data_IF_180197423191
#
_entry.id   IF_180197423191
#
_cell.length_a   1.000
_cell.length_b   1.000
_cell.length_c   1.000
_cell.angle_alpha   90.00
_cell.angle_beta   90.00
_cell.angle_gamma   90.00
#
_symmetry.space_group_name_H-M   'P 1'
#
loop_
_entity.id
_entity.type
_entity.pdbx_description
1 polymer ?
#
# COMPACT_ATOMS: atom_id res chain seq x y z
N UNK A 1 -25.46 -31.17 -6.69
CA UNK A 1 -24.35 -30.67 -6.77
C UNK A 1 -24.63 -29.07 -7.64
N UNK A 2 -24.16 -28.12 -6.48
CA UNK A 2 -24.11 -27.03 -7.33
C UNK A 2 -23.06 -26.42 -8.88
N UNK A 3 -23.74 -26.24 -9.59
CA UNK A 3 -22.81 -25.35 -10.90
C UNK A 3 -21.39 -25.18 -10.31
N UNK A 4 -20.28 -25.73 -11.72
CA UNK A 4 -19.19 -25.24 -11.16
C UNK A 4 -18.70 -23.89 -11.10
N UNK A 5 -19.41 -22.95 -11.49
CA UNK A 5 -19.44 -21.48 -11.93
C UNK A 5 -19.93 -20.97 -10.25
N UNK A 6 -20.07 -21.47 -9.85
CA UNK A 6 -21.10 -21.45 -8.35
C UNK A 6 -19.89 -21.84 -7.16
N UNK A 7 -19.47 -22.92 -7.41
CA UNK A 7 -18.47 -23.70 -6.31
C UNK A 7 -17.17 -22.96 -6.51
N UNK A 8 -16.57 -22.43 -8.37
CA UNK A 8 -15.51 -21.39 -8.53
C UNK A 8 -15.38 -19.84 -7.62
N UNK A 9 -16.64 -19.38 -8.04
CA UNK A 9 -17.10 -18.41 -7.52
C UNK A 9 -17.23 -18.58 -5.18
N UNK A 10 -17.87 -19.01 -4.73
CA UNK A 10 -17.70 -19.45 -3.34
C UNK A 10 -16.35 -19.47 -3.16
N UNK A 11 -15.42 -20.37 -3.43
CA UNK A 11 -13.95 -20.47 -3.56
C UNK A 11 -13.67 -19.31 -3.51
N UNK A 12 -13.41 -18.68 -4.31
CA UNK A 12 -12.87 -17.11 -4.79
C UNK A 12 -13.29 -15.93 -3.93
N UNK A 13 -14.60 -16.10 -3.68
CA UNK A 13 -15.04 -15.06 -2.39
C UNK A 13 -14.73 -15.19 -0.63
N UNK A 14 -14.76 -16.98 -0.51
CA UNK A 14 -14.40 -17.41 0.76
C UNK A 14 -12.63 -16.84 1.05
N UNK A 15 -12.05 -17.10 -0.10
CA UNK A 15 -10.51 -17.29 -0.28
C UNK A 15 -9.84 -15.69 0.27
N UNK A 16 -10.60 -14.75 -0.74
CA UNK A 16 -10.39 -13.20 -0.52
C UNK A 16 -10.81 -12.71 1.16
N UNK A 17 -11.78 -13.30 1.36
CA UNK A 17 -12.45 -12.96 2.52
C UNK A 17 -11.22 -13.39 4.00
N UNK A 18 -11.05 -14.52 3.35
CA UNK A 18 -9.93 -14.76 4.47
C UNK A 18 -8.77 -13.84 4.54
N UNK A 19 -8.45 -13.93 3.01
CA UNK A 19 -6.98 -12.91 3.13
C UNK A 19 -7.02 -11.77 3.20
N UNK A 20 -8.44 -10.70 2.78
CA UNK A 20 -9.20 -9.81 4.07
C UNK A 20 -8.87 -9.56 5.50
N UNK A 21 -8.97 -10.75 6.30
CA UNK A 21 -9.01 -10.86 7.36
C UNK A 21 -7.76 -10.95 7.92
N UNK A 22 -6.65 -11.57 7.49
CA UNK A 22 -5.37 -12.02 7.47
C UNK A 22 -4.47 -10.93 7.52
N UNK A 23 -4.75 -10.18 6.42
CA UNK A 23 -3.42 -9.55 6.15
C UNK A 23 -3.98 -7.53 6.03
N UNK A 24 -4.92 -7.34 6.30
CA UNK A 24 -5.44 -5.74 6.30
C UNK A 24 -6.55 -6.11 8.10
N UNK A 25 -7.18 -6.71 8.43
CA UNK A 25 -7.75 -7.05 9.81
C UNK A 25 -6.93 -7.45 10.71
N UNK A 26 -5.70 -8.74 10.08
CA UNK A 26 -5.23 -9.24 11.88
C UNK A 26 -5.80 -10.14 12.67
N UNK A 27 -7.11 -10.14 11.92
CA UNK A 27 -7.86 -10.57 12.34
C UNK A 27 -8.59 -12.55 12.19
N UNK A 28 -7.53 -13.52 12.09
CA UNK A 28 -7.85 -14.39 11.15
C UNK A 28 -9.23 -15.04 11.71
N UNK A 29 -10.10 -15.78 11.09
CA UNK A 29 -11.31 -16.92 11.56
C UNK A 29 -10.41 -17.94 11.40
N UNK A 30 -10.03 -18.52 10.56
CA UNK A 30 -9.60 -19.81 10.01
C UNK A 30 -8.11 -19.83 10.26
N UNK A 31 -7.68 -21.47 11.19
CA UNK A 31 -5.99 -21.60 11.16
C UNK A 31 -5.38 -21.69 9.21
N UNK A 32 -4.29 -21.63 9.05
CA UNK A 32 -3.64 -21.60 7.82
C UNK A 32 -3.81 -22.75 6.70
N UNK A 33 -3.57 -23.79 7.84
CA UNK A 33 -3.63 -25.16 6.74
C UNK A 33 -5.49 -25.42 6.48
N UNK A 34 -6.22 -24.75 6.57
CA UNK A 34 -8.00 -24.71 5.98
C UNK A 34 -7.55 -24.07 5.06
N UNK A 35 -7.35 -22.50 5.32
CA UNK A 35 -6.87 -21.73 3.77
C UNK A 35 -6.15 -22.34 2.90
N UNK A 36 -4.81 -23.14 3.32
CA UNK A 36 -4.41 -23.76 2.06
C UNK A 36 -5.02 -25.10 1.68
N UNK A 37 -6.30 -25.76 2.42
CA UNK A 37 -6.95 -26.55 1.76
C UNK A 37 -8.09 -26.32 0.73
N UNK A 38 -8.58 -24.62 0.87
CA UNK A 38 -9.54 -24.37 0.24
C UNK A 38 -8.75 -23.60 -1.04
N UNK A 39 -7.46 -23.12 -0.70
CA UNK A 39 -6.14 -22.74 -2.14
C UNK A 39 -5.95 -24.45 -2.91
N UNK A 40 -6.30 -25.52 -2.67
CA UNK A 40 -5.57 -26.41 -3.38
C UNK A 40 -6.72 -26.94 -3.81
N UNK A 41 -8.01 -26.86 -3.27
CA UNK A 41 -9.21 -27.03 -4.19
C UNK A 41 -9.62 -26.01 -5.21
N UNK A 42 -9.77 -25.06 -4.98
CA UNK A 42 -9.32 -23.95 -6.10
C UNK A 42 -8.25 -23.72 -7.34
N UNK A 43 -7.75 -24.68 -7.10
CA UNK A 43 -6.46 -25.02 -8.11
C UNK A 43 -7.19 -26.57 -8.92
N UNK A 44 -7.31 -27.18 -8.13
CA UNK A 44 -7.97 -28.01 -8.63
C UNK A 44 -9.45 -28.21 -9.30
N UNK A 45 -10.30 -27.27 -9.40
CA UNK A 45 -11.43 -26.80 -10.23
C UNK A 45 -10.73 -26.17 -11.61
N UNK A 46 -9.78 -25.22 -11.01
CA UNK A 46 -9.07 -24.47 -12.06
C UNK A 46 -8.63 -25.26 -13.90
N UNK A 47 -7.90 -26.39 -12.62
CA UNK A 47 -7.26 -27.47 -13.25
C UNK A 47 -8.48 -28.20 -14.55
N UNK A 48 -9.24 -28.67 -14.13
CA UNK A 48 -10.37 -29.18 -14.91
C UNK A 48 -10.92 -28.23 -15.35
N UNK A 49 -11.24 -27.09 -15.11
CA UNK A 49 -12.17 -25.66 -15.99
C UNK A 49 -11.35 -24.85 -16.17
N UNK A 50 -10.18 -24.81 -17.56
CA UNK A 50 -9.39 -23.58 -17.49
C UNK A 50 -9.93 -22.76 -18.21
N UNK A 51 -11.48 -22.79 -19.29
CA UNK A 51 -12.13 -21.69 -19.27
C UNK A 51 -12.47 -20.80 -18.71
N UNK A 52 -12.69 -21.35 -17.07
CA UNK A 52 -13.18 -20.35 -16.14
C UNK A 52 -11.99 -19.75 -15.33
N UNK A 53 -11.22 -19.91 -15.42
CA UNK A 53 -9.96 -19.02 -14.55
C UNK A 53 -10.02 -17.59 -15.34
N UNK A 54 -10.30 -17.19 -14.02
CA UNK A 54 -10.34 -15.31 -13.92
C UNK A 54 -8.99 -14.60 -14.17
N UNK A 55 -8.56 -13.71 -14.49
CA UNK A 55 -6.83 -12.59 -14.45
C UNK A 55 -6.77 -12.25 -12.64
N UNK A 56 -7.96 -12.52 -12.25
CA UNK A 56 -8.29 -12.34 -10.30
C UNK A 56 -8.51 -13.15 -9.39
N UNK A 57 -8.52 -14.13 -9.54
CA UNK A 57 -8.56 -15.50 -9.48
C UNK A 57 -7.28 -15.64 -8.20
N UNK A 58 -7.44 -15.79 -6.89
CA UNK A 58 -6.38 -15.90 -5.81
C UNK A 58 -5.19 -16.83 -6.39
N UNK A 59 -5.65 -17.67 -7.37
CA UNK A 59 -4.45 -18.85 -8.13
C UNK A 59 -3.39 -18.10 -8.82
N UNK A 60 -3.98 -16.84 -9.31
CA UNK A 60 -3.48 -16.62 -10.39
C UNK A 60 -2.07 -14.97 -9.98
N UNK A 61 -2.09 -15.30 -9.09
CA UNK A 61 -0.68 -13.88 -8.36
C UNK A 61 0.57 -14.23 -8.71
N UNK A 62 0.94 -15.72 -8.63
CA UNK A 62 2.78 -15.55 -9.77
C UNK A 62 2.28 -15.85 -10.89
N UNK A 63 2.91 -15.44 -12.02
CA UNK A 63 2.70 -15.47 -13.66
C UNK A 63 4.33 -16.29 -13.87
N UNK A 64 3.85 -16.95 -15.25
CA UNK A 64 4.33 -18.04 -15.51
C UNK A 64 5.83 -17.87 -15.51
N UNK A 65 6.28 -16.86 -16.76
CA UNK A 65 7.37 -16.72 -17.50
C UNK A 65 8.14 -15.14 -17.00
N UNK A 66 8.92 -15.59 -16.47
CA UNK A 66 10.65 -13.66 -15.94
C UNK A 66 9.84 -12.71 -17.13
N UNK A 67 10.26 -11.58 -16.94
CA UNK A 67 10.30 -10.37 -17.36
C UNK A 67 11.70 -10.68 -18.45
N UNK A 68 12.01 -10.00 -19.61
CA UNK A 68 13.19 -9.55 -20.38
C UNK A 68 14.04 -8.35 -19.59
N UNK A 69 12.38 -7.53 -19.51
CA UNK A 69 13.17 -6.10 -19.26
C UNK A 69 12.06 -5.77 -18.41
N UNK A 70 11.99 -4.25 -17.75
CA UNK A 70 10.64 -3.75 -17.06
C UNK A 70 10.49 -2.87 -18.45
N UNK A 71 9.43 -2.88 -18.68
CA UNK A 71 8.44 -1.43 -19.49
C UNK A 71 8.51 -0.32 -18.34
N UNK A 72 8.40 1.35 -19.15
CA UNK A 72 8.24 2.40 -18.39
C UNK A 72 6.13 2.44 -18.67
N UNK A 73 6.11 3.12 -17.55
CA UNK A 73 5.07 3.28 -17.38
C UNK A 73 4.46 5.14 -16.61
N UNK A 74 4.24 5.81 -17.58
CA UNK A 74 4.16 7.44 -17.76
C UNK A 74 3.03 7.60 -16.45
N UNK A 75 2.91 8.13 -15.18
CA UNK A 75 1.74 8.53 -14.20
C UNK A 75 0.84 9.16 -15.09
N UNK A 76 -0.22 8.92 -15.22
CA UNK A 76 -1.55 10.31 -15.56
C UNK A 76 -1.66 11.25 -14.55
N UNK A 77 -1.50 10.85 -13.14
CA UNK A 77 -0.92 12.32 -12.04
C UNK A 77 0.38 11.91 -11.68
N UNK A 78 1.17 12.84 -11.49
CA UNK A 78 2.04 13.07 -11.33
C UNK A 78 2.25 12.54 -9.44
N UNK A 79 3.30 11.97 -9.13
CA UNK A 79 3.89 11.34 -7.88
C UNK A 79 4.88 11.73 -7.19
N UNK A 80 4.21 13.20 -6.51
CA UNK A 80 4.99 14.07 -5.74
C UNK A 80 5.55 13.31 -4.18
N UNK A 81 6.88 14.27 -4.22
CA UNK A 81 7.57 13.95 -3.05
C UNK A 81 6.93 14.79 -2.14
N UNK A 82 7.48 14.34 -0.58
CA UNK A 82 7.37 15.24 0.52
C UNK A 82 8.65 16.50 0.70
N UNK A 83 8.11 17.40 1.55
CA UNK A 83 8.93 18.43 1.75
C UNK A 83 9.13 17.84 3.16
N UNK A 84 10.68 17.81 3.63
CA UNK A 84 11.11 17.29 4.98
C UNK A 84 10.98 18.66 5.79
N UNK A 85 10.31 18.26 6.93
CA UNK A 85 10.88 19.19 8.66
C UNK A 85 11.67 17.98 9.77
N UNK A 86 12.98 18.77 10.72
CA UNK A 86 13.48 17.93 10.96
C UNK A 86 13.26 18.11 12.38
N UNK A 87 12.63 18.92 12.96
CA UNK A 87 12.33 19.64 14.26
C UNK A 87 11.10 20.10 14.54
N UNK A 88 10.51 20.01 15.99
CA UNK A 88 9.38 20.72 16.39
C UNK A 88 9.06 22.21 15.86
N UNK A 89 9.94 23.23 15.94
CA UNK A 89 9.81 24.15 15.54
C UNK A 89 9.71 24.29 13.73
N UNK A 90 10.23 23.76 12.99
CA UNK A 90 9.99 23.59 11.87
C UNK A 90 8.96 23.00 11.41
N UNK A 91 7.94 22.14 12.06
CA UNK A 91 7.04 21.99 12.12
C UNK A 91 5.93 22.85 12.46
N UNK A 92 5.98 23.96 13.18
CA UNK A 92 5.75 24.63 13.86
C UNK A 92 5.16 25.97 12.70
N UNK A 93 6.37 25.84 12.53
CA UNK A 93 6.76 27.31 10.95
C UNK A 93 5.91 26.41 9.87
N UNK A 94 5.89 25.48 9.32
CA UNK A 94 5.19 24.88 8.16
C UNK A 94 3.72 25.04 8.70
N UNK A 95 2.96 24.82 9.78
CA UNK A 95 1.22 24.49 10.29
C UNK A 95 1.02 26.24 10.01
N UNK A 96 1.94 27.06 10.81
CA UNK A 96 1.88 28.77 10.21
C UNK A 96 1.65 29.29 8.71
N UNK A 97 2.49 28.75 8.32
CA UNK A 97 2.65 28.84 6.71
C UNK A 97 1.54 28.47 6.28
N UNK A 98 0.98 27.01 6.03
CA UNK A 98 -0.43 26.48 5.62
C UNK A 98 -1.32 27.57 6.20
N UNK A 99 -1.46 27.98 7.45
CA UNK A 99 -2.76 28.42 7.63
C UNK A 99 -3.26 29.95 6.96
N UNK A 100 -1.68 30.43 7.34
CA UNK A 100 -1.35 31.95 6.26
C UNK A 100 -1.60 31.97 4.85
N UNK A 101 -1.72 30.88 4.19
CA UNK A 101 -1.99 30.66 3.06
C UNK A 101 -3.07 30.44 2.44
N UNK A 102 -4.29 29.31 3.74
CA UNK A 102 -5.51 29.04 3.65
C UNK A 102 -5.93 30.12 4.15
N UNK A 103 -5.82 31.16 4.58
CA UNK A 103 -6.30 32.27 5.35
C UNK A 103 -7.30 32.04 6.05
N UNK A 104 -7.21 31.32 7.06
CA UNK A 104 -8.21 30.65 8.04
C UNK A 104 -7.07 30.75 9.39
N UNK A 105 -8.09 31.35 10.47
CA UNK A 105 -7.52 31.48 11.94
C UNK A 105 -8.15 29.97 12.47
N UNK A 106 -9.13 29.11 11.56
CA UNK A 106 -9.17 27.94 12.53
C UNK A 106 -8.59 26.91 12.50
N UNK A 107 -8.42 25.95 13.38
CA UNK A 107 -7.44 25.22 13.69
C UNK A 107 -7.44 24.21 12.43
N UNK A 108 -6.28 23.59 12.18
CA UNK A 108 -6.41 22.76 10.63
C UNK A 108 -6.28 21.28 11.65
N UNK A 109 -7.09 20.36 10.77
CA UNK A 109 -6.83 18.73 11.44
C UNK A 109 -6.01 18.21 10.58
N UNK A 110 -5.31 17.24 10.85
CA UNK A 110 -3.74 16.84 10.39
C UNK A 110 -4.87 14.94 10.27
N UNK A 111 -4.20 14.12 9.37
CA UNK A 111 -3.89 13.09 9.20
C UNK A 111 -2.56 12.98 8.98
N UNK A 112 -1.76 12.06 10.63
CA UNK A 112 -0.61 11.55 10.89
C UNK A 112 -0.42 10.42 10.64
N UNK A 113 0.50 10.01 9.78
CA UNK A 113 0.96 8.55 9.79
C UNK A 113 1.98 8.31 9.79
N UNK A 114 2.84 6.87 9.33
CA UNK A 114 4.00 6.50 9.43
C UNK A 114 5.02 6.71 8.27
N UNK A 115 5.78 7.26 8.51
CA UNK A 115 6.59 7.68 7.28
C UNK A 115 7.25 6.12 7.11
N UNK A 116 7.14 5.15 6.12
CA UNK A 116 7.37 3.51 6.33
C UNK A 116 9.24 3.95 5.21
N UNK A 117 9.80 3.16 5.39
CA UNK A 117 10.87 2.97 4.61
C UNK A 117 10.71 1.74 3.70
N UNK A 118 10.25 2.04 2.14
CA UNK A 118 10.21 1.19 1.32
C UNK A 118 10.07 1.85 0.11
N UNK A 119 9.45 1.48 -0.79
CA UNK A 119 9.66 1.78 -2.36
C UNK A 119 8.04 2.04 -2.11
N UNK A 120 7.92 3.38 -2.74
CA UNK A 120 6.66 3.90 -3.45
C UNK A 120 5.97 2.61 -4.90
N UNK A 121 4.97 2.43 -4.76
CA UNK A 121 4.65 2.34 -5.64
C UNK A 121 2.78 2.99 -6.39
N UNK A 122 2.33 2.61 -7.09
CA UNK A 122 1.03 3.25 -7.83
C UNK A 122 0.66 1.48 -8.50
N UNK A 123 -0.59 1.49 -7.96
CA UNK A 123 -1.52 0.21 -8.32
C UNK A 123 -2.80 1.10 -9.12
N UNK A 124 -3.30 0.28 -10.09
CA UNK A 124 -4.36 1.01 -10.80
C UNK A 124 -5.50 -0.32 -10.88
N UNK A 125 -6.71 -0.05 -10.47
CA UNK A 125 -7.68 -1.07 -10.64
C UNK A 125 -9.07 0.07 -11.63
N UNK A 126 -9.09 -1.22 -12.21
CA UNK A 126 -10.15 -0.49 -13.31
C UNK A 126 -11.33 -1.73 -13.30
N UNK A 127 -12.32 -0.91 -12.21
CA UNK A 127 -13.84 -1.61 -11.78
C UNK A 127 -13.46 -2.53 -10.75
N UNK A 128 -12.70 -2.19 -9.73
CA UNK A 128 -12.00 -3.11 -8.86
C UNK A 128 -11.43 -4.15 -9.15
N UNK A 129 -10.63 -4.94 -10.51
CA UNK A 129 -9.42 -5.35 -10.85
C UNK A 129 -7.89 -4.70 -10.88
N UNK A 130 -7.53 -5.37 -9.92
CA UNK A 130 -5.74 -4.37 -10.62
C UNK A 130 -6.04 -5.17 -11.65
N UNK A 131 -5.31 -4.12 -12.64
CA UNK A 131 -4.98 -3.89 -14.13
C UNK A 131 -3.69 -3.55 -14.14
N UNK A 132 -2.73 -2.96 -13.79
CA UNK A 132 -1.62 -2.15 -13.73
C UNK A 132 -0.68 -1.90 -11.78
N UNK A 133 0.31 -1.95 -12.03
CA UNK A 133 1.56 -1.60 -11.29
C UNK A 133 2.88 -0.70 -11.46
N UNK A 134 3.22 0.23 -10.78
CA UNK A 134 4.06 0.86 -11.30
C UNK A 134 5.24 1.14 -10.35
N UNK A 135 6.40 1.06 -10.02
CA UNK A 135 7.01 2.12 -9.25
C UNK A 135 6.80 3.56 -9.27
N UNK A 136 7.09 4.45 -8.21
CA UNK A 136 7.20 5.97 -8.08
C UNK A 136 8.71 6.59 -9.54
N UNK A 137 9.66 5.75 -9.59
CA UNK A 137 10.65 5.93 -10.46
C UNK A 137 10.67 7.72 -10.28
N UNK A 138 10.78 8.25 -11.01
CA UNK A 138 11.08 10.06 -10.80
C UNK A 138 10.07 11.07 -10.38
N UNK A 139 8.38 10.33 -10.46
CA UNK A 139 7.55 10.74 -9.82
C UNK A 139 6.72 11.14 -11.03
N UNK A 140 6.81 10.94 -12.60
CA UNK A 140 6.32 11.40 -13.56
C UNK A 140 6.33 9.78 -14.26
N UNK A 141 7.52 9.37 -14.52
CA UNK A 141 7.42 8.15 -15.22
C UNK A 141 7.78 7.05 -14.17
N UNK A 142 7.40 5.66 -13.92
CA UNK A 142 8.08 4.48 -13.49
C UNK A 142 8.24 3.47 -14.09
N UNK A 143 8.56 2.29 -13.49
CA UNK A 143 8.67 0.82 -14.05
C UNK A 143 7.52 0.00 -13.97
N UNK A 144 6.86 -0.82 -15.03
CA UNK A 144 6.23 -2.00 -14.46
C UNK A 144 6.04 -2.93 -14.11
N UNK A 145 5.49 -2.91 -12.69
CA UNK A 145 5.51 -3.38 -11.56
C UNK A 145 4.68 -4.78 -11.36
N UNK A 146 3.79 -4.97 -12.65
CA UNK A 146 2.15 -5.43 -12.33
C UNK A 146 2.73 -6.68 -12.18
N UNK A 147 3.51 -7.81 -12.30
CA UNK A 147 3.56 -9.05 -11.90
C UNK A 147 3.86 -9.60 -10.89
N UNK A 148 4.67 -8.53 -10.15
CA UNK A 148 5.61 -8.61 -8.81
C UNK A 148 4.84 -7.97 -7.81
N UNK A 149 3.81 -6.94 -7.96
CA UNK A 149 3.15 -6.26 -7.30
C UNK A 149 1.92 -8.03 -6.72
N UNK A 150 1.31 -8.70 -8.32
CA UNK A 150 0.59 -9.45 -7.85
C UNK A 150 1.12 -10.51 -6.73
N UNK A 151 2.19 -10.66 -6.40
CA UNK A 151 2.34 -11.94 -5.58
C UNK A 151 2.74 -11.25 -3.97
N UNK A 152 2.48 -9.95 -4.01
CA UNK A 152 2.40 -9.89 -2.49
C UNK A 152 0.77 -9.53 -2.01
N UNK A 153 0.98 -10.18 -0.54
CA UNK A 153 -0.87 -11.34 -0.70
C UNK A 153 -1.09 -10.44 0.24
N UNK A 154 -0.80 -9.53 0.49
CA UNK A 154 -1.14 -8.01 1.49
C UNK A 154 -2.49 -7.41 0.19
N UNK A 155 -1.72 -7.48 -1.04
CA UNK A 155 -2.07 -6.51 -1.81
C UNK A 155 -3.83 -7.27 -2.55
N UNK A 156 -4.74 -6.92 -2.43
CA UNK A 156 -5.77 -7.20 -3.25
C UNK A 156 -6.04 -7.46 -4.79
N UNK A 157 -6.32 -8.46 -5.16
CA UNK A 157 -6.27 -8.74 -6.85
C UNK A 157 -7.84 -7.98 -7.05
N UNK A 158 -8.71 -8.02 -6.58
CA UNK A 158 -9.95 -7.37 -6.82
C UNK A 158 -10.15 -6.65 -5.63
N UNK A 159 -10.66 -5.50 -5.43
CA UNK A 159 -11.08 -4.80 -4.14
C UNK A 159 -13.02 -4.88 -4.31
N UNK A 160 -13.39 -5.41 -2.72
CA UNK A 160 -14.21 -5.25 -2.59
C UNK A 160 -15.46 -4.56 -1.67
N UNK A 161 -16.55 -4.91 -1.93
CA UNK A 161 -17.86 -3.51 -1.16
C UNK A 161 -18.12 -2.90 -2.58
N UNK A 162 -18.91 -1.74 -2.16
CA UNK A 162 -20.06 -1.02 -3.05
C UNK A 162 -19.14 0.21 -3.47
N UNK A 163 -19.55 0.70 -4.55
CA UNK A 163 -19.09 2.47 -4.64
C UNK A 163 -17.97 3.06 -4.95
N UNK A 164 -17.06 1.14 -5.33
CA UNK A 164 -15.73 1.25 -6.43
C UNK A 164 -15.97 1.95 -7.48
N UNK A 165 -14.77 3.02 -7.44
CA UNK A 165 -14.77 3.47 -8.93
C UNK A 165 -14.15 2.82 -10.06
N UNK A 166 -14.79 3.40 -11.44
CA UNK A 166 -14.37 3.26 -12.23
C UNK A 166 -13.18 2.59 -12.57
N UNK A 167 -11.93 3.63 -12.32
CA UNK A 167 -10.98 3.62 -12.49
C UNK A 167 -10.06 4.46 -11.30
N UNK A 168 -9.27 3.26 -10.12
CA UNK A 168 -8.72 4.08 -9.21
C UNK A 168 -7.59 3.70 -8.96
N UNK A 169 -6.49 4.34 -8.66
CA UNK A 169 -5.22 4.56 -8.73
C UNK A 169 -4.63 5.20 -7.00
N UNK A 170 -4.35 3.80 -6.76
CA UNK A 170 -4.07 3.36 -4.79
C UNK A 170 -2.52 3.35 -5.15
N UNK A 171 -2.06 4.16 -4.23
CA UNK A 171 -0.55 4.77 -3.90
C UNK A 171 -0.29 3.95 -2.45
N UNK A 172 0.41 3.70 -2.35
CA UNK A 172 1.20 3.32 -0.77
C UNK A 172 2.64 2.48 -1.26
N UNK A 173 3.42 2.27 -0.12
CA UNK A 173 4.68 1.90 0.08
C UNK A 173 4.51 0.36 0.12
N UNK A 174 5.64 0.05 -0.59
CA UNK A 174 5.71 -1.30 -0.35
C UNK A 174 6.99 -1.72 0.54
N UNK A 175 6.88 -2.50 1.61
CA UNK A 175 7.96 -2.42 2.27
C UNK A 175 8.58 -4.07 2.86
N UNK A 176 9.38 -4.18 3.93
CA UNK A 176 9.97 -5.61 4.16
C UNK A 176 10.14 -5.76 5.79
N UNK A 177 9.02 -6.21 6.10
CA UNK A 177 9.30 -6.58 7.69
C UNK A 177 10.92 -7.06 8.22
N UNK A 178 11.05 -6.55 9.51
CA UNK A 178 12.56 -6.31 10.15
C UNK A 178 12.69 -8.07 9.96
N UNK A 179 11.90 -9.25 10.30
CA UNK A 179 12.22 -10.84 10.52
C UNK A 179 12.03 -11.27 8.70
N UNK A 180 11.42 -10.94 7.82
CA UNK A 180 11.08 -11.34 6.86
C UNK A 180 12.85 -10.71 6.24
N UNK A 181 13.16 -9.56 6.59
CA UNK A 181 14.93 -8.70 6.48
C UNK A 181 15.87 -10.12 6.57
N UNK A 182 15.81 -10.39 8.28
CA UNK A 182 16.42 -11.27 8.39
C UNK A 182 16.28 -12.76 8.15
N UNK A 183 15.41 -12.76 7.55
CA UNK A 183 15.03 -14.40 6.80
C UNK A 183 15.88 -14.03 5.34
N UNK A 184 15.64 -12.66 4.96
CA UNK A 184 16.52 -12.98 3.88
C UNK A 184 18.03 -13.12 3.56
N UNK A 185 18.36 -12.49 4.57
CA UNK A 185 19.57 -12.27 4.99
C UNK A 185 20.47 -13.30 5.03
N UNK A 186 20.21 -14.13 6.42
CA UNK A 186 20.37 -15.45 7.20
C UNK A 186 20.58 -16.41 5.88
N UNK A 187 19.13 -16.64 4.36
CA UNK A 187 19.51 -17.58 3.67
C UNK A 187 20.33 -16.77 2.30
N UNK A 188 20.61 -15.47 2.48
CA UNK A 188 21.65 -15.10 1.54
C UNK A 188 23.21 -15.78 1.87
N UNK A 189 23.46 -15.54 3.07
CA UNK A 189 24.62 -16.05 3.91
C UNK A 189 25.29 -17.95 3.43
N UNK A 190 23.47 -18.30 3.86
CA UNK A 190 23.56 -19.69 3.66
C UNK A 190 23.77 -20.08 2.06
N UNK A 191 23.89 -19.54 1.35
CA UNK A 191 23.44 -19.76 -0.17
C UNK A 191 24.56 -18.55 -0.90
N UNK A 192 25.75 -18.12 -0.47
CA UNK A 192 26.80 -17.46 -1.46
C UNK A 192 25.65 -15.91 -2.07
N UNK A 193 24.27 -15.61 -1.87
CA UNK A 193 23.72 -14.48 -2.54
C UNK A 193 23.87 -13.03 -1.58
N UNK A 194 23.18 -12.40 -2.63
CA UNK A 194 23.56 -10.92 -2.68
C UNK A 194 23.01 -10.75 -0.99
N UNK A 195 23.50 -10.45 0.39
CA UNK A 195 22.83 -9.58 1.67
C UNK A 195 22.82 -8.43 1.17
N UNK A 196 21.47 -7.97 2.12
CA UNK A 196 21.22 -6.69 2.11
C UNK A 196 21.53 -5.56 2.84
N UNK A 197 22.20 -4.62 2.61
CA UNK A 197 22.25 -3.45 3.80
C UNK A 197 21.31 -2.97 4.98
N UNK A 198 19.70 -2.86 4.44
CA UNK A 198 18.91 -2.33 5.14
C UNK A 198 17.75 -3.23 4.44
N UNK A 199 16.00 -3.20 5.29
CA UNK A 199 15.11 -3.84 4.82
C UNK A 199 14.72 -2.26 3.76
N UNK A 200 15.29 -1.86 3.71
CA UNK A 200 14.65 -0.61 2.06
C UNK A 200 15.03 -1.34 0.96
N UNK A 201 16.88 -1.57 0.77
CA UNK A 201 17.24 -1.83 0.07
C UNK A 201 16.78 -3.43 -0.77
N UNK A 202 16.17 -4.08 0.48
CA UNK A 202 15.92 -5.55 0.22
C UNK A 202 14.69 -5.65 -0.28
N UNK A 203 13.46 -4.76 0.04
CA UNK A 203 12.55 -4.39 -0.54
C UNK A 203 12.38 -4.30 -1.89
N UNK A 204 13.36 -3.02 -2.16
CA UNK A 204 13.10 -2.53 -3.73
C UNK A 204 14.14 -3.63 -4.81
N UNK A 205 14.83 -4.16 -3.84
CA UNK A 205 15.65 -5.24 -4.94
C UNK A 205 14.92 -6.59 -4.83
N UNK A 206 13.49 -7.11 -3.84
CA UNK A 206 12.92 -8.15 -4.41
C UNK A 206 11.77 -7.46 -5.21
N UNK A 207 11.55 -6.24 -5.16
CA UNK A 207 10.07 -5.99 -6.24
C UNK A 207 11.01 -5.49 -7.39
N UNK A 208 12.23 -5.73 -8.02
CA UNK A 208 12.59 -5.41 -9.25
C UNK A 208 13.30 -6.66 -9.53
N UNK A 209 12.66 -8.06 -9.20
CA UNK A 209 13.29 -9.14 -10.06
C UNK A 209 12.31 -9.83 -11.06
N UNK A 210 12.91 -9.50 -12.66
CA UNK A 210 12.49 -9.97 -13.76
C UNK A 210 12.01 -11.37 -13.75
N UNK A 211 12.22 -12.08 -12.39
CA UNK A 211 10.84 -13.05 -12.29
C UNK A 211 9.86 -13.24 -11.26
N UNK A 212 9.32 -13.03 -11.34
CA UNK A 212 7.90 -12.62 -10.40
C UNK A 212 7.99 -13.93 -9.70
N UNK A 213 8.34 -15.31 -9.45
CA UNK A 213 8.67 -16.37 -8.98
C UNK A 213 9.96 -16.17 -7.70
N UNK A 214 10.31 -15.25 -7.91
CA UNK A 214 11.18 -15.08 -7.13
C UNK A 214 10.90 -13.47 -6.13
N UNK A 215 9.74 -12.53 -6.47
CA UNK A 215 9.51 -11.78 -5.51
C UNK A 215 8.68 -12.43 -4.84
N UNK A 216 7.83 -13.50 -5.16
CA UNK A 216 6.78 -14.67 -4.46
C UNK A 216 6.95 -15.48 -3.27
N UNK A 217 8.31 -15.58 -3.16
CA UNK A 217 9.61 -15.69 -1.88
C UNK A 217 9.96 -14.49 -1.01
N UNK A 218 9.75 -13.51 -1.06
CA UNK A 218 10.00 -12.22 -0.43
C UNK A 218 8.61 -11.96 0.35
N UNK A 219 9.12 -11.97 2.05
CA UNK A 219 7.87 -11.56 2.29
C UNK A 219 7.63 -10.05 2.40
N UNK A 220 7.53 -9.25 1.22
CA UNK A 220 6.71 -8.16 0.93
C UNK A 220 5.77 -7.68 1.45
N UNK A 221 5.31 -7.12 2.05
CA UNK A 221 3.79 -6.05 2.36
C UNK A 221 3.49 -4.96 1.76
N UNK A 222 2.72 -3.92 2.13
CA UNK A 222 1.96 -3.37 1.49
C UNK A 222 1.43 -2.07 2.43
N UNK A 223 0.97 -0.74 2.48
CA UNK A 223 0.15 0.16 2.88
C UNK A 223 0.10 1.15 2.15
N UNK A 224 -1.74 0.94 2.34
CA UNK A 224 -1.82 2.54 1.03
C UNK A 224 -1.97 3.86 1.92
N UNK A 225 -1.40 4.82 1.36
CA UNK A 225 -1.42 6.24 1.80
C UNK A 225 -2.34 7.50 1.64
N UNK A 226 -2.61 7.13 -0.64
CA UNK A 226 -2.60 8.12 -0.90
C UNK A 226 -3.58 7.72 -2.32
N UNK A 227 -4.44 8.76 -3.09
CA UNK A 227 -4.83 8.39 -4.45
C UNK A 227 -4.08 9.39 -5.26
N UNK A 228 -4.60 8.81 -6.72
CA UNK A 228 -4.03 9.69 -7.92
C UNK A 228 -5.26 9.63 -8.72
N UNK A 229 -5.15 9.02 -9.43
CA UNK A 229 -6.37 9.20 -10.90
C UNK A 229 -7.92 8.52 -9.51
N UNK A 230 -8.80 9.35 -10.08
CA UNK A 230 -9.86 8.77 -9.62
C UNK A 230 -11.36 9.33 -10.60
N UNK A 231 -11.73 8.44 -11.70
CA UNK A 231 -12.70 8.20 -12.38
C UNK A 231 -14.06 7.38 -12.25
N UNK A 232 -15.17 7.58 -12.37
CA UNK A 232 -16.77 7.00 -12.51
C UNK A 232 -16.98 6.70 -11.18
N UNK A 233 -16.50 7.44 -10.06
CA UNK A 233 -16.92 6.98 -8.49
C UNK A 233 -16.22 8.74 -7.86
N UNK A 234 -16.73 9.00 -6.76
CA UNK A 234 -16.50 9.24 -5.47
C UNK A 234 -15.48 8.91 -4.17
N UNK A 235 -14.47 9.64 -3.76
CA UNK A 235 -14.27 9.47 -2.57
C UNK A 235 -14.57 10.44 -1.69
N UNK A 236 -14.59 9.68 0.04
CA UNK A 236 -14.41 10.66 1.04
C UNK A 236 -13.93 12.05 0.71
N UNK A 237 -14.25 13.13 1.78
CA UNK A 237 -13.26 14.06 1.06
C UNK A 237 -12.36 14.45 2.34
N UNK A 238 -12.36 13.53 3.27
CA UNK A 238 -11.00 13.86 4.23
C UNK A 238 -10.01 12.62 3.71
N UNK A 239 -9.06 13.16 3.80
CA UNK A 239 -7.78 12.25 3.84
C UNK A 239 -7.99 10.67 4.58
N UNK A 240 -8.28 10.61 5.62
CA UNK A 240 -8.86 10.13 6.51
C UNK A 240 -9.51 9.23 6.40
N UNK A 241 -10.75 9.36 5.73
CA UNK A 241 -11.77 8.98 5.57
C UNK A 241 -11.82 8.22 4.01
N UNK A 242 -11.07 8.52 3.08
CA UNK A 242 -10.34 7.64 2.20
C UNK A 242 -9.66 6.27 2.72
N UNK A 243 -8.59 6.55 3.78
CA UNK A 243 -7.76 5.44 4.30
C UNK A 243 -9.00 4.84 4.91
N UNK A 244 -9.66 4.97 5.38
CA UNK A 244 -10.57 4.08 5.92
C UNK A 244 -11.37 3.31 5.17
N UNK A 245 -12.03 4.06 3.70
CA UNK A 245 -12.41 3.85 2.77
C UNK A 245 -11.61 2.44 1.53
N UNK A 246 -10.37 3.18 1.71
CA UNK A 246 -9.44 1.66 0.99
C UNK A 246 -9.42 0.89 1.94
N UNK A 247 -9.12 0.80 3.51
CA UNK A 247 -9.31 -0.38 4.31
C UNK A 247 -10.85 -1.46 3.98
N UNK A 248 -11.85 -1.02 4.23
CA UNK A 248 -13.12 -0.91 3.67
C UNK A 248 -13.31 -1.52 2.56
N UNK A 249 -12.57 -1.86 1.20
CA UNK A 249 -12.70 -2.26 -0.03
C UNK A 249 -11.22 -3.21 0.21
N UNK A 250 -10.48 -3.36 1.23
CA UNK A 250 -9.60 -4.76 1.28
C UNK A 250 -8.04 -4.35 0.91
N UNK A 251 -8.07 -2.76 0.86
CA UNK A 251 -6.23 -2.62 1.09
C UNK A 251 -6.15 -1.98 2.34
N UNK A 252 -4.73 -2.99 2.57
CA UNK A 252 -3.95 -2.48 3.98
C UNK A 252 -3.47 -1.29 3.81
N UNK A 253 -4.12 -0.48 5.43
CA UNK A 253 -3.46 0.21 6.02
C UNK A 253 -2.88 0.48 7.39
N UNK A 254 -2.24 1.97 7.41
CA UNK A 254 -1.85 1.56 8.92
C UNK A 254 -2.94 2.07 9.52
N UNK A 255 -2.91 2.06 11.28
CA UNK A 255 -3.69 2.19 11.75
C UNK A 255 -3.62 3.30 12.44
N UNK A 256 -3.95 4.02 11.22
CA UNK A 256 -3.13 5.92 10.91
C UNK A 256 -4.68 6.61 12.39
N UNK A 257 -3.97 7.21 12.94
CA UNK A 257 -4.35 8.13 14.17
C UNK A 257 -5.01 9.37 13.67
N UNK A 258 -6.33 9.15 12.99
CA UNK A 258 -6.94 10.35 12.83
C UNK A 258 -8.55 10.36 13.48
N UNK A 259 -9.13 11.88 13.59
CA UNK A 259 -8.43 12.66 13.55
C UNK A 259 -8.03 13.84 14.34
N UNK A 260 -6.30 13.93 13.82
CA UNK A 260 -5.53 14.80 15.18
C UNK A 260 -6.34 16.73 15.03
N UNK A 261 -6.67 17.15 15.85
CA UNK A 261 -6.94 18.65 15.80
C UNK A 261 -5.81 19.08 16.52
N UNK A 262 -5.47 20.23 15.70
CA UNK A 262 -3.87 20.94 16.75
C UNK A 262 -2.77 20.28 16.10
N UNK A 263 -1.89 21.53 16.20
CA UNK A 263 -0.20 20.60 15.81
C UNK A 263 0.24 20.15 16.96
N UNK A 264 0.34 20.72 18.40
CA UNK A 264 0.53 20.08 19.64
C UNK A 264 -0.06 18.87 19.76
N UNK A 265 -1.06 18.13 19.01
CA UNK A 265 -1.25 17.00 19.24
C UNK A 265 -0.41 16.12 18.00
N UNK A 266 -0.20 16.56 16.71
CA UNK A 266 0.77 15.73 15.88
C UNK A 266 1.90 15.79 16.86
N UNK A 267 2.72 17.01 17.50
CA UNK A 267 3.63 16.90 18.27
C UNK A 267 3.90 15.28 19.12
N UNK A 268 2.68 15.54 19.56
CA UNK A 268 2.75 14.34 20.80
C UNK A 268 2.52 12.84 19.99
N UNK A 269 2.19 12.82 18.93
CA UNK A 269 2.13 11.82 18.15
C UNK A 269 3.46 11.37 17.46
N UNK A 270 3.91 12.21 17.37
CA UNK A 270 5.58 12.39 16.82
C UNK A 270 6.45 11.63 17.58
N UNK A 271 6.35 11.98 18.98
CA UNK A 271 7.45 12.05 19.92
C UNK A 271 6.55 10.19 20.61
N UNK A 272 5.64 10.06 20.16
CA UNK A 272 4.68 8.39 20.92
C UNK A 272 5.52 7.99 19.67
N UNK A 273 5.42 7.79 18.42
CA UNK A 273 6.11 6.92 17.37
C UNK A 273 7.49 6.75 17.31
N UNK A 274 8.23 7.88 18.19
CA UNK A 274 9.86 7.95 18.24
C UNK A 274 9.94 7.09 19.55
N UNK A 275 8.98 6.70 20.20
CA UNK A 275 9.30 6.03 21.57
C UNK A 275 8.65 4.38 21.29
N UNK A 276 7.81 4.24 20.15
CA UNK A 276 7.54 2.88 19.61
C UNK A 276 8.20 2.17 18.72
N UNK A 277 8.79 3.32 17.70
CA UNK A 277 9.79 2.60 16.41
C UNK A 277 10.79 1.39 16.71
N UNK A 278 11.15 1.11 17.79
CA UNK A 278 11.80 -0.31 17.86
C UNK A 278 10.76 -1.42 18.08
N UNK A 279 9.53 -1.39 18.27
CA UNK A 279 8.28 -2.02 18.39
C UNK A 279 7.94 -2.54 17.19
N UNK A 280 8.20 -1.85 16.60
CA UNK A 280 6.74 -1.86 15.20
C UNK A 280 7.38 -2.60 14.44
N UNK A 281 8.49 -3.58 14.50
CA UNK A 281 8.75 -4.41 13.40
C UNK A 281 9.16 -4.35 11.98
N UNK A 282 8.83 -3.08 11.61
CA UNK A 282 9.52 -2.80 10.34
C UNK A 282 10.11 -1.18 10.40
N UNK A 283 10.67 -0.65 9.00
CA UNK A 283 11.45 0.13 9.52
C UNK A 283 10.83 1.58 9.17
N UNK A 284 10.85 2.31 9.89
CA UNK A 284 10.12 3.84 9.70
C UNK A 284 11.13 5.00 9.81
N UNK A 285 10.85 6.57 9.19
CA UNK A 285 11.80 7.12 9.01
C UNK A 285 10.96 8.43 9.86
N UNK A 286 10.11 8.54 10.50
CA UNK A 286 9.04 9.81 11.11
C UNK A 286 7.98 9.27 11.06
N UNK A 287 7.00 10.62 10.89
CA UNK A 287 5.66 11.06 10.19
C UNK A 287 5.44 11.42 9.09
N UNK A 288 4.29 11.00 9.09
CA UNK A 288 3.86 12.25 7.30
C UNK A 288 2.39 13.16 8.17
N UNK A 289 2.39 13.92 7.72
CA UNK A 289 2.05 14.84 8.06
C UNK A 289 1.00 15.81 7.13
N UNK A 290 -0.30 15.04 6.91
CA UNK A 290 -1.23 15.51 6.13
C UNK A 290 -1.97 16.51 6.55
N UNK A 291 -2.57 17.30 6.21
CA UNK A 291 -3.81 18.63 6.37
C UNK A 291 -5.22 17.33 6.07
N UNK A 292 -5.93 16.83 6.63
CA UNK A 292 -7.18 15.96 6.83
C UNK A 292 -8.46 16.27 5.46
N UNK A 293 -8.61 17.72 5.56
CA UNK A 293 -9.83 18.32 4.36
C UNK A 293 -9.47 18.30 2.97
N UNK A 294 -10.36 17.75 2.15
CA UNK A 294 -10.29 18.19 1.03
C UNK A 294 -10.64 19.40 0.44
N UNK A 295 -11.55 20.00 0.66
CA UNK A 295 -12.07 21.28 0.02
C UNK A 295 -11.34 22.32 -0.23
N UNK A 296 -9.88 22.55 0.64
CA UNK A 296 -9.28 24.06 0.47
C UNK A 296 -8.42 23.48 -1.03
N UNK A 297 -8.79 22.04 -1.49
CA UNK A 297 -7.89 22.05 -3.02
C UNK A 297 -8.36 23.30 -4.22
N UNK A 298 -9.45 23.51 -4.06
CA UNK A 298 -10.34 24.53 -4.94
C UNK A 298 -9.48 26.00 -5.18
N UNK A 299 -9.14 26.91 -3.59
CA UNK A 299 -8.92 27.57 -4.47
C UNK A 299 -7.42 27.76 -5.24
N UNK A 300 -7.71 27.77 -6.23
CA UNK A 300 -6.34 28.18 -7.04
C UNK A 300 -5.09 28.07 -6.99
N UNK A 301 -4.51 26.68 -7.93
CA UNK A 301 -2.99 26.56 -7.07
C UNK A 301 -2.47 25.99 -6.38
N UNK A 302 -3.47 25.51 -5.10
CA UNK A 302 -2.85 25.00 -4.06
C UNK A 302 -2.41 23.14 -4.09
N UNK A 303 -1.57 23.29 -3.92
CA UNK A 303 -0.78 21.60 -4.15
C UNK A 303 -1.53 21.17 -2.76
N UNK A 304 -2.33 20.14 -2.10
CA UNK A 304 -2.24 20.49 -0.21
C UNK A 304 -0.81 20.20 0.13
N UNK A 305 -0.81 20.65 0.77
CA UNK A 305 0.56 20.24 2.00
C UNK A 305 0.93 19.08 3.06
N UNK A 306 1.65 18.66 2.54
CA UNK A 306 1.79 17.36 3.02
C UNK A 306 3.57 17.65 3.48
N UNK A 307 3.79 17.06 4.96
CA UNK A 307 5.19 17.13 5.30
C UNK A 307 5.28 15.76 5.88
N UNK A 308 6.79 15.51 5.80
CA UNK A 308 7.26 14.59 6.44
C UNK A 308 8.33 15.15 8.11
N UNK A 309 8.06 14.82 9.12
CA UNK A 309 8.56 15.01 10.29
C UNK A 309 9.01 14.01 10.60
N UNK A 310 11.17 14.06 10.80
CA UNK A 310 11.60 13.03 10.77
C UNK A 310 12.98 13.14 11.40
N UNK A 311 14.19 12.83 12.17
CA UNK A 311 15.37 13.20 12.59
C UNK A 311 15.64 13.25 11.39
N UNK A 312 16.94 14.42 10.88
CA UNK A 312 18.03 14.22 10.03
C UNK A 312 18.82 13.15 10.35
N UNK A 313 18.86 12.59 9.03
CA UNK A 313 20.07 11.18 8.96
C UNK A 313 21.32 11.73 9.68
#
# INVERSE_FOLDING_TARGET
MEPIEQQLTELRTTLRHHEYLYHVMDAPEVPDAEYDRLMRKLRELESQHPELITPDSPTQRVGAAPLTAFSQIRHEVPMLSLDNVFDEESFLAFNKRVQDRLKSTDHLTYCCELKLDGLAVSILYENGVLVQAATRGDGTTGEDITSNVRTIRAIPLKLHGENIPARLEVRGEVFLPQAGFEKINEEARRTGGKVFANPRNAAAGSLRQLDPRITAKRPLTFFCYGVGVLEGGELPASHSARLLQFKAWGLPGERSRHPVPYPEEVLTYYRKVEEERPHLGFDIDGVVIKVDFAGAAGTAGFRRPRAALGRGL
#
